data_IF_246640943877
#
_entry.id   IF_246640943877
#
_cell.length_a   1.000
_cell.length_b   1.000
_cell.length_c   1.000
_cell.angle_alpha   90.00
_cell.angle_beta   90.00
_cell.angle_gamma   90.00
#
_symmetry.space_group_name_H-M   'P 1'
#
loop_
_entity.id
_entity.type
_entity.pdbx_description
1 polymer ?
#
# COMPACT_ATOMS: atom_id res chain seq x y z
N UNK A 1 5.77 -16.63 -13.76
CA UNK A 1 4.82 -16.30 -13.04
C UNK A 1 4.78 -14.59 -12.69
N UNK A 2 3.44 -13.63 -12.70
CA UNK A 2 3.81 -12.73 -12.45
C UNK A 2 2.72 -12.14 -11.54
N UNK A 3 3.32 -11.59 -10.17
CA UNK A 3 2.87 -11.31 -8.91
C UNK A 3 2.60 -9.98 -8.36
N UNK A 4 1.76 -9.47 -8.15
CA UNK A 4 1.66 -8.49 -7.40
C UNK A 4 1.82 -8.30 -5.51
N UNK A 5 2.52 -7.68 -5.05
CA UNK A 5 2.79 -8.24 -3.33
C UNK A 5 2.45 -6.67 -2.96
N UNK A 6 1.47 -6.70 -1.82
CA UNK A 6 1.52 -5.22 -1.30
C UNK A 6 1.23 -5.46 -0.02
N UNK A 7 2.32 -4.14 0.46
CA UNK A 7 2.61 -4.56 2.45
C UNK A 7 2.53 -3.51 2.75
N UNK A 8 1.54 -3.97 3.56
CA UNK A 8 0.64 -2.42 4.66
C UNK A 8 2.02 -1.96 5.50
N UNK A 9 1.45 -0.92 6.39
CA UNK A 9 2.22 -0.30 7.16
C UNK A 9 3.11 -0.99 7.95
N UNK A 10 2.14 -1.37 8.90
CA UNK A 10 2.36 -2.43 10.08
C UNK A 10 4.31 -3.48 9.68
N UNK A 11 4.44 -4.02 8.25
CA UNK A 11 5.52 -4.68 7.75
C UNK A 11 6.71 -3.94 7.28
N UNK A 12 6.49 -2.56 7.37
CA UNK A 12 7.64 -1.43 7.20
C UNK A 12 8.27 -0.32 8.09
N UNK A 13 7.66 -0.37 9.75
CA UNK A 13 7.25 0.30 10.48
C UNK A 13 8.73 0.82 10.85
N UNK A 14 9.95 -0.97 10.89
CA UNK A 14 11.34 -0.61 11.50
C UNK A 14 12.01 -1.22 10.19
N UNK A 15 13.20 -0.82 10.57
CA UNK A 15 14.63 -1.25 9.93
C UNK A 15 14.39 -2.78 9.50
N UNK A 16 14.50 -3.52 10.66
CA UNK A 16 14.36 -5.17 10.57
C UNK A 16 13.04 -5.87 9.74
N UNK A 17 11.98 -4.77 9.78
CA UNK A 17 10.81 -5.50 9.05
C UNK A 17 11.11 -5.21 7.34
N UNK A 18 11.78 -4.00 7.38
CA UNK A 18 12.01 -3.56 5.43
C UNK A 18 12.77 -4.74 5.35
N UNK A 19 13.88 -4.92 6.67
CA UNK A 19 15.21 -6.11 5.45
C UNK A 19 14.03 -7.39 5.57
N UNK A 20 12.98 -7.55 6.60
CA UNK A 20 12.26 -9.53 6.18
C UNK A 20 11.38 -8.71 5.00
N UNK A 21 11.01 -7.73 4.70
CA UNK A 21 9.96 -7.68 3.74
C UNK A 21 11.04 -7.76 2.54
N UNK A 22 12.81 -7.35 2.13
CA UNK A 22 12.95 -7.54 0.92
C UNK A 22 13.56 -8.84 1.12
N UNK A 23 13.88 -9.60 2.22
CA UNK A 23 14.35 -11.05 1.38
C UNK A 23 13.01 -12.21 1.71
N UNK A 24 11.47 -12.00 2.03
CA UNK A 24 10.47 -11.73 1.55
C UNK A 24 10.53 -11.95 -0.22
N UNK A 25 10.56 -10.87 -0.20
CA UNK A 25 10.32 -11.05 -1.52
C UNK A 25 11.61 -11.46 -2.47
N UNK A 26 12.92 -11.17 -1.81
CA UNK A 26 13.78 -12.39 -2.45
C UNK A 26 13.52 -14.07 -2.56
N UNK A 27 12.94 -14.50 -1.57
CA UNK A 27 13.12 -15.62 -1.27
C UNK A 27 11.74 -16.50 -2.51
N UNK A 28 10.42 -15.54 -2.32
CA UNK A 28 9.76 -15.70 -3.80
C UNK A 28 10.19 -15.58 -4.92
N UNK A 29 10.99 -14.66 -5.51
CA UNK A 29 11.47 -14.59 -6.59
C UNK A 29 12.42 -15.59 -7.22
N UNK A 30 13.37 -16.75 -6.09
CA UNK A 30 13.84 -17.39 -6.63
C UNK A 30 12.43 -18.98 -6.73
N UNK A 31 12.38 -18.77 -6.19
CA UNK A 31 11.11 -19.80 -6.18
C UNK A 31 10.37 -20.21 -7.32
N UNK A 32 9.57 -19.50 -7.48
CA UNK A 32 8.46 -19.32 -8.69
C UNK A 32 7.98 -18.01 -9.35
N UNK A 33 8.27 -17.02 -9.14
CA UNK A 33 8.42 -16.30 -9.81
C UNK A 33 9.49 -15.37 -10.37
N UNK A 34 9.18 -15.20 -11.70
CA UNK A 34 10.44 -14.33 -11.94
C UNK A 34 10.00 -12.71 -12.42
N UNK A 35 8.63 -12.30 -12.51
CA UNK A 35 7.94 -11.09 -12.38
C UNK A 35 7.16 -10.68 -11.39
N UNK A 36 7.90 -9.39 -11.02
CA UNK A 36 7.11 -8.99 -9.42
C UNK A 36 6.99 -8.03 -9.29
N UNK A 37 6.12 -7.30 -8.64
CA UNK A 37 5.74 -5.88 -8.74
C UNK A 37 5.42 -5.83 -7.13
N UNK A 38 5.71 -5.08 -6.36
CA UNK A 38 5.78 -4.49 -4.81
C UNK A 38 4.82 -3.47 -4.68
N UNK A 39 3.93 -3.21 -4.13
CA UNK A 39 3.36 -1.81 -3.19
C UNK A 39 3.39 -1.48 -2.33
N UNK A 40 3.54 -0.78 -1.90
CA UNK A 40 3.92 -0.12 -0.54
C UNK A 40 3.10 0.52 0.15
N UNK A 41 2.88 0.60 1.25
CA UNK A 41 2.10 1.47 2.03
C UNK A 41 2.83 2.70 2.75
N UNK A 42 1.58 3.39 2.93
CA UNK A 42 2.85 4.56 4.49
C UNK A 42 3.21 3.50 5.97
N UNK A 43 4.50 3.96 6.08
CA UNK A 43 5.25 3.47 7.73
C UNK A 43 3.52 4.02 8.58
N UNK A 44 3.44 3.08 9.33
CA UNK A 44 2.46 2.84 10.31
C UNK A 44 2.32 3.84 11.01
N UNK A 45 0.82 4.49 10.97
CA UNK A 45 0.26 6.20 11.87
C UNK A 45 0.41 7.18 10.90
N UNK A 46 1.93 6.76 10.19
CA UNK A 46 2.19 8.13 9.57
C UNK A 46 0.79 8.77 8.51
N UNK A 47 -0.08 8.18 8.08
CA UNK A 47 -1.49 8.65 7.29
C UNK A 47 -1.97 9.70 8.57
N UNK A 48 -2.69 9.14 9.67
CA UNK A 48 -3.12 9.54 10.36
C UNK A 48 -2.73 10.68 10.84
N UNK A 49 -0.83 10.72 11.93
CA UNK A 49 0.00 12.13 11.63
C UNK A 49 -0.01 13.34 10.56
N UNK A 50 -0.16 12.80 9.64
CA UNK A 50 -0.54 14.12 8.26
C UNK A 50 -1.83 14.49 8.47
N UNK A 51 -2.92 13.54 8.50
CA UNK A 51 -4.11 14.07 8.54
C UNK A 51 -4.39 14.87 10.17
N UNK A 52 -3.92 14.16 10.79
CA UNK A 52 -3.66 15.22 12.49
C UNK A 52 -2.84 16.83 11.87
N UNK A 53 -1.73 16.86 11.56
CA UNK A 53 -0.85 18.31 11.06
C UNK A 53 -1.79 18.66 10.46
N UNK A 54 -2.64 18.53 9.34
CA UNK A 54 -3.19 19.06 8.54
C UNK A 54 -4.27 20.10 8.91
N UNK A 55 -4.87 19.56 10.21
CA UNK A 55 -5.66 20.12 11.19
C UNK A 55 -4.83 21.31 12.05
N UNK A 56 -3.73 21.10 12.24
CA UNK A 56 -3.02 21.99 13.26
C UNK A 56 -2.36 23.33 12.33
N UNK A 57 -2.05 22.83 11.00
CA UNK A 57 -1.71 23.73 10.03
C UNK A 57 -2.65 25.25 10.00
N UNK A 58 -3.85 24.59 9.52
CA UNK A 58 -5.33 25.71 9.64
C UNK A 58 -5.41 26.44 11.06
N UNK A 59 -4.61 26.25 12.32
CA UNK A 59 -4.85 26.97 13.39
C UNK A 59 -3.49 27.80 13.08
N UNK A 60 -2.44 28.13 12.57
CA UNK A 60 -1.06 28.06 12.51
C UNK A 60 -0.34 28.03 13.65
N UNK A 61 -0.15 26.54 14.13
CA UNK A 61 0.34 26.17 15.00
C UNK A 61 1.99 25.59 14.30
N UNK A 62 2.78 26.27 14.48
CA UNK A 62 4.16 26.12 13.90
C UNK A 62 4.97 25.12 14.84
N UNK A 63 4.71 25.33 16.07
CA UNK A 63 5.46 23.98 17.30
C UNK A 63 5.45 22.74 16.57
N UNK A 64 3.74 22.43 16.92
CA UNK A 64 3.44 21.13 16.05
C UNK A 64 4.09 20.60 14.87
N UNK A 65 4.03 21.44 13.90
CA UNK A 65 4.23 21.09 12.74
C UNK A 65 6.20 20.58 12.68
N UNK A 66 6.48 21.64 13.64
CA UNK A 66 8.50 21.21 13.73
C UNK A 66 8.51 20.08 15.06
N UNK A 67 8.10 19.74 15.00
CA UNK A 67 7.93 18.16 16.30
C UNK A 67 7.46 17.75 14.88
N UNK A 68 6.23 17.49 14.32
CA UNK A 68 6.08 16.46 13.13
C UNK A 68 7.02 16.75 12.27
N UNK A 69 7.61 17.25 11.54
CA UNK A 69 8.96 17.01 10.60
C UNK A 69 9.74 16.29 11.31
N UNK A 70 10.53 17.32 12.49
CA UNK A 70 11.84 16.21 13.23
C UNK A 70 11.27 14.74 13.89
N UNK A 71 10.25 14.44 14.12
CA UNK A 71 9.68 13.22 14.34
C UNK A 71 9.83 12.20 13.06
N UNK A 72 9.52 12.55 11.83
CA UNK A 72 9.03 12.16 10.57
C UNK A 72 10.71 11.68 9.95
N UNK A 73 12.01 12.95 10.52
CA UNK A 73 13.24 12.93 9.50
C UNK A 73 13.81 11.49 10.24
N UNK A 74 13.48 11.68 11.67
CA UNK A 74 14.22 10.81 12.50
C UNK A 74 13.51 9.32 12.59
N UNK A 75 12.68 9.01 12.29
CA UNK A 75 11.84 8.03 12.13
C UNK A 75 12.14 7.13 10.69
N UNK A 76 12.03 7.93 9.72
CA UNK A 76 12.91 7.89 8.49
C UNK A 76 14.07 7.37 8.05
N UNK A 77 15.01 8.25 9.38
CA UNK A 77 16.58 8.13 9.62
C UNK A 77 16.68 6.46 9.72
N UNK A 78 16.14 6.37 11.07
CA UNK A 78 16.37 5.03 11.81
C UNK A 78 16.04 3.79 10.88
N UNK A 79 14.87 3.94 10.00
CA UNK A 79 14.64 2.85 9.05
C UNK A 79 15.75 2.84 8.25
N UNK A 80 16.51 3.32 7.87
CA UNK A 80 17.08 3.43 6.47
C UNK A 80 18.22 2.70 7.06
N UNK A 81 19.17 3.60 8.27
CA UNK A 81 20.12 3.27 9.04
C UNK A 81 19.99 1.62 9.12
N UNK A 82 19.11 1.10 9.64
CA UNK A 82 19.04 0.04 10.30
C UNK A 82 18.38 -1.40 8.88
N UNK A 83 18.03 -0.81 8.17
CA UNK A 83 17.49 -1.29 6.53
C UNK A 83 18.82 -1.60 5.27
N UNK A 84 19.41 -0.49 5.43
CA UNK A 84 20.75 -0.87 4.31
C UNK A 84 21.78 -0.66 5.07
N UNK A 85 23.06 -1.83 4.83
CA UNK A 85 24.19 -1.48 5.29
C UNK A 85 25.41 -0.79 3.76
N UNK A 86 24.89 -1.39 3.11
CA UNK A 86 25.65 -0.65 1.50
C UNK A 86 25.59 0.76 2.06
N UNK A 87 26.87 1.60 2.45
CA UNK A 87 26.79 3.13 2.75
C UNK A 87 26.45 3.67 1.02
N UNK A 88 26.47 3.54 -0.01
CA UNK A 88 26.61 3.99 -0.95
C UNK A 88 24.67 4.45 -0.96
N UNK A 89 24.34 2.98 -1.04
CA UNK A 89 22.72 2.60 -1.36
C UNK A 89 22.19 3.51 -0.30
N UNK A 90 22.51 3.77 1.44
CA UNK A 90 22.28 4.26 2.29
C UNK A 90 22.58 6.16 2.21
N UNK A 91 23.19 6.38 1.77
CA UNK A 91 23.18 7.80 1.45
C UNK A 91 22.56 8.34 0.56
N UNK A 92 22.12 7.05 -0.94
CA UNK A 92 21.08 7.85 -1.97
C UNK A 92 19.91 7.99 -1.54
N UNK A 93 19.63 7.20 -0.24
CA UNK A 93 18.07 6.81 0.44
C UNK A 93 18.17 7.95 1.25
N UNK A 94 18.62 8.43 1.72
CA UNK A 94 19.24 9.40 3.03
C UNK A 94 18.58 10.64 1.98
N UNK A 95 19.08 10.84 0.90
CA UNK A 95 19.14 11.75 0.01
C UNK A 95 17.69 12.22 -0.25
N UNK A 96 17.49 11.53 -0.94
CA UNK A 96 16.11 11.05 -1.53
C UNK A 96 14.94 11.36 -0.20
N UNK A 97 14.89 10.97 0.91
CA UNK A 97 13.98 11.02 2.02
C UNK A 97 14.21 12.36 2.30
N UNK A 98 15.27 12.99 2.69
CA UNK A 98 15.80 14.54 3.36
C UNK A 98 15.01 15.50 2.21
N UNK A 99 15.14 15.41 0.91
CA UNK A 99 14.43 16.34 -0.16
C UNK A 99 12.95 16.21 0.12
N UNK A 100 12.23 14.54 0.21
CA UNK A 100 11.06 14.84 0.07
C UNK A 100 10.16 15.28 1.51
N UNK A 101 11.26 15.01 2.87
CA UNK A 101 10.93 15.58 3.94
C UNK A 101 11.10 17.11 3.68
N UNK A 102 12.02 17.97 3.04
CA UNK A 102 11.95 19.30 2.97
C UNK A 102 11.21 19.78 2.38
N UNK A 103 10.63 19.18 0.96
CA UNK A 103 9.11 19.56 -0.04
C UNK A 103 7.95 19.47 1.39
N UNK A 104 8.04 18.46 1.80
CA UNK A 104 6.48 18.11 2.87
C UNK A 104 6.42 19.43 4.16
N UNK A 105 8.07 20.36 4.34
CA UNK A 105 7.85 21.26 4.94
C UNK A 105 7.39 22.49 4.64
N UNK A 106 8.29 22.54 3.32
CA UNK A 106 7.84 23.94 2.56
C UNK A 106 6.75 23.48 2.82
N UNK A 107 5.45 23.23 2.03
CA UNK A 107 4.43 22.65 1.84
C UNK A 107 3.15 22.97 2.69
N UNK A 108 3.74 22.88 4.38
CA UNK A 108 3.07 22.99 5.39
C UNK A 108 3.40 24.36 6.13
N UNK A 109 4.50 24.99 5.82
CA UNK A 109 4.45 26.40 5.86
C UNK A 109 3.68 26.79 4.86
N UNK A 110 3.59 26.75 3.72
CA UNK A 110 2.93 27.23 2.43
C UNK A 110 1.23 27.34 2.95
N UNK A 111 0.90 26.47 3.47
CA UNK A 111 -0.53 26.24 3.53
C UNK A 111 -0.65 26.95 5.09
N UNK A 112 0.82 27.54 6.14
CA UNK A 112 0.11 27.89 7.02
C UNK A 112 0.02 29.42 7.17
N UNK A 113 0.56 30.18 5.90
CA UNK A 113 0.72 30.82 5.49
C UNK A 113 -1.16 31.62 4.67
N UNK A 114 -1.30 30.70 4.10
CA UNK A 114 -2.51 30.54 3.06
C UNK A 114 -3.37 30.34 4.47
N UNK A 115 -3.46 29.67 5.46
CA UNK A 115 -4.48 29.25 6.70
C UNK A 115 -5.66 28.41 6.05
N UNK A 116 -5.77 27.69 4.62
CA UNK A 116 -6.29 27.13 4.06
C UNK A 116 -5.89 25.83 3.93
N UNK A 117 -6.56 24.52 3.92
CA UNK A 117 -6.34 23.08 3.27
C UNK A 117 -7.75 22.69 2.26
N UNK A 118 -6.90 22.78 0.95
CA UNK A 118 -8.53 22.37 -0.23
C UNK A 118 -7.94 20.54 0.12
N UNK A 119 -9.10 20.01 -0.60
CA UNK A 119 -9.09 18.71 -0.66
C UNK A 119 -8.20 18.27 -1.42
N UNK A 120 -7.62 18.72 -2.59
CA UNK A 120 -6.51 18.97 -3.26
C UNK A 120 -4.74 18.99 -2.67
N UNK A 121 -4.68 19.80 -2.01
CA UNK A 121 -3.74 20.16 -1.14
C UNK A 121 -3.56 18.92 0.09
N UNK A 122 -4.28 18.34 0.47
CA UNK A 122 -4.88 17.51 1.57
C UNK A 122 -4.31 16.51 0.88
N UNK A 123 -4.74 16.14 0.00
CA UNK A 123 -4.20 14.67 -0.74
C UNK A 123 -2.82 14.97 -1.62
N UNK A 124 -2.33 16.11 -2.12
CA UNK A 124 -0.57 15.88 -1.70
C UNK A 124 -0.33 16.02 -0.46
N UNK A 125 -0.54 16.74 0.55
CA UNK A 125 0.36 16.10 1.69
C UNK A 125 0.16 14.49 2.57
N UNK A 126 -0.90 14.28 1.91
CA UNK A 126 -1.13 12.26 2.28
C UNK A 126 -0.40 11.83 1.28
N UNK A 127 -0.39 12.33 0.10
CA UNK A 127 0.84 11.59 -0.37
C UNK A 127 2.25 10.90 -0.10
N UNK A 128 2.62 11.93 0.74
CA UNK A 128 4.07 11.77 1.55
C UNK A 128 4.10 10.74 2.53
N UNK A 129 3.19 10.01 3.04
CA UNK A 129 3.30 8.86 3.73
C UNK A 129 3.76 7.37 2.66
N UNK A 130 3.34 7.24 0.95
CA UNK A 130 3.76 6.27 0.35
C UNK A 130 5.40 6.54 -0.58
N UNK A 131 5.27 8.09 -0.36
CA UNK A 131 6.16 8.41 -1.18
C UNK A 131 7.49 8.60 -0.01
N UNK A 132 7.85 8.97 1.44
CA UNK A 132 8.75 8.42 2.23
C UNK A 132 9.14 6.87 2.40
N UNK A 133 8.03 6.10 2.30
CA UNK A 133 8.26 4.65 2.77
C UNK A 133 8.93 3.62 1.80
N UNK A 134 8.08 4.06 -0.17
CA UNK A 134 8.39 3.10 -1.16
C UNK A 134 9.80 3.35 -1.11
N UNK A 135 10.98 4.03 -1.38
CA UNK A 135 12.19 4.21 -1.87
C UNK A 135 12.72 3.20 -0.71
N UNK A 136 12.46 3.93 0.41
CA UNK A 136 13.56 2.90 1.28
C UNK A 136 13.16 1.45 0.98
N UNK A 137 12.08 0.99 0.70
CA UNK A 137 12.06 -0.71 0.36
C UNK A 137 12.43 -0.88 -1.18
N UNK A 138 13.17 0.23 -1.82
CA UNK A 138 13.14 -0.13 -3.10
C UNK A 138 15.13 -0.06 -2.60
N UNK A 139 15.81 0.63 -1.83
CA UNK A 139 17.19 0.59 -1.73
C UNK A 139 17.28 -0.59 -0.94
N UNK A 140 16.34 -0.97 -0.23
CA UNK A 140 16.64 -2.12 0.80
C UNK A 140 16.84 -3.63 -0.33
N UNK A 141 16.30 -3.20 -1.50
CA UNK A 141 15.57 -4.86 -1.90
C UNK A 141 17.55 -4.29 -3.06
N UNK A 142 17.80 -3.41 -3.26
CA UNK A 142 19.04 -3.38 -4.25
C UNK A 142 20.29 -3.94 -3.28
N UNK A 143 20.19 -3.55 -1.93
CA UNK A 143 21.20 -3.88 -0.67
C UNK A 143 21.49 -5.16 -0.51
N UNK A 144 20.31 -6.14 -0.85
CA UNK A 144 20.45 -7.49 -0.79
C UNK A 144 20.76 -7.33 -2.35
N UNK A 145 20.80 -7.09 -3.10
CA UNK A 145 21.64 -7.87 -4.31
C UNK A 145 20.19 -8.15 -5.56
N UNK A 146 18.59 -7.53 -5.16
CA UNK A 146 17.66 -7.45 -6.33
C UNK A 146 17.70 -6.44 -7.07
N UNK A 147 17.73 -6.17 -8.65
CA UNK A 147 17.05 -5.11 -9.28
C UNK A 147 16.15 -4.58 -8.93
N UNK A 148 15.80 -3.35 -8.59
CA UNK A 148 14.85 -2.87 -7.91
C UNK A 148 14.33 -1.09 -8.58
N UNK A 149 13.65 -0.48 -8.89
CA UNK A 149 13.14 0.70 -9.24
C UNK A 149 11.83 1.36 -8.35
N UNK A 150 12.29 2.40 -7.39
CA UNK A 150 10.74 2.70 -7.00
C UNK A 150 10.27 3.80 -7.80
N UNK A 151 8.93 3.88 -8.15
CA UNK A 151 8.07 4.77 -8.84
C UNK A 151 6.62 5.03 -8.38
N UNK A 152 6.40 6.61 -8.19
CA UNK A 152 5.73 7.19 -7.89
C UNK A 152 4.17 6.92 -8.88
N UNK A 153 2.80 6.53 -7.51
CA UNK A 153 1.78 6.11 -8.48
C UNK A 153 1.21 7.10 -9.60
N UNK A 154 1.33 8.64 -9.57
CA UNK A 154 1.71 9.34 -10.45
C UNK A 154 2.70 8.85 -11.91
N UNK A 155 3.45 8.17 -11.48
CA UNK A 155 4.78 8.02 -12.26
C UNK A 155 4.47 6.90 -13.00
N UNK A 156 3.77 5.85 -12.27
CA UNK A 156 3.16 4.47 -13.31
C UNK A 156 2.33 4.96 -14.01
N UNK A 157 1.43 5.87 -13.83
CA UNK A 157 0.68 6.05 -15.38
C UNK A 157 -1.02 5.89 -14.22
N UNK A 158 -1.76 5.67 -13.29
CA UNK A 158 -2.45 5.78 -12.47
C UNK A 158 -3.00 6.79 -12.79
N UNK A 159 -4.31 6.61 -13.64
CA UNK A 159 -4.86 8.06 -13.64
C UNK A 159 -6.25 8.19 -13.03
N UNK A 160 -6.59 9.69 -12.35
CA UNK A 160 -8.08 9.14 -11.75
C UNK A 160 -9.10 10.19 -12.16
N UNK A 161 -10.22 10.43 -12.02
CA UNK A 161 -11.04 11.58 -12.06
C UNK A 161 -10.20 12.33 -10.59
N UNK A 162 -10.84 13.65 -10.75
CA UNK A 162 -10.38 15.00 -10.18
C UNK A 162 -11.24 14.69 -8.57
N UNK A 163 -11.57 13.97 -8.25
CA UNK A 163 -12.21 13.51 -6.65
C UNK A 163 -11.37 13.36 -5.48
N UNK A 164 -10.81 14.41 -5.29
CA UNK A 164 -9.95 14.15 -4.32
C UNK A 164 -10.60 13.88 -2.58
N UNK A 165 -9.55 12.88 -2.11
CA UNK A 165 -9.46 12.03 -1.04
C UNK A 165 -10.20 10.74 -1.09
N UNK A 166 -10.70 10.49 -2.78
CA UNK A 166 -11.90 9.27 -2.91
C UNK A 166 -11.80 9.02 -4.21
N UNK A 167 -10.97 9.62 -4.96
CA UNK A 167 -10.70 9.34 -6.42
C UNK A 167 -10.67 8.16 -7.18
N UNK A 168 -11.63 8.25 -8.38
CA UNK A 168 -11.68 6.85 -9.63
C UNK A 168 -10.95 6.56 -10.25
N UNK A 169 -10.52 5.72 -10.64
CA UNK A 169 -9.26 5.27 -11.53
C UNK A 169 -9.96 5.27 -13.16
N UNK A 170 -9.42 5.88 -13.96
CA UNK A 170 -10.03 5.80 -15.57
C UNK A 170 -9.02 4.44 -16.06
N UNK A 171 -10.16 3.59 -15.76
CA UNK A 171 -9.28 2.15 -15.92
C UNK A 171 -8.64 1.89 -17.35
N UNK A 172 -9.69 2.35 -18.42
CA UNK A 172 -9.13 1.55 -19.86
C UNK A 172 -7.63 2.78 -20.19
N UNK A 173 -7.39 3.74 -19.64
CA UNK A 173 -6.36 4.73 -20.20
C UNK A 173 -5.42 4.29 -18.82
N UNK A 174 -5.84 3.99 -17.44
CA UNK A 174 -4.66 3.40 -16.72
C UNK A 174 -4.24 1.90 -16.61
N UNK A 175 -4.68 1.41 -17.40
CA UNK A 175 -4.32 0.00 -17.58
C UNK A 175 -3.32 0.26 -18.71
N UNK A 176 -3.52 0.73 -20.26
CA UNK A 176 -2.41 1.41 -20.72
C UNK A 176 -1.15 2.00 -20.46
N UNK A 177 -1.07 2.32 -19.81
CA UNK A 177 -0.20 3.42 -19.40
C UNK A 177 0.96 2.48 -18.06
N UNK A 178 0.06 1.85 -16.91
CA UNK A 178 1.07 1.30 -16.15
C UNK A 178 1.58 0.14 -16.50
N UNK A 179 0.67 -0.45 -17.60
CA UNK A 179 1.36 -1.81 -18.22
C UNK A 179 2.73 -0.87 -19.61
N UNK A 180 2.19 -0.34 -20.02
CA UNK A 180 3.66 0.54 -21.19
C UNK A 180 4.72 1.36 -20.06
N UNK A 181 4.28 1.60 -18.14
CA UNK A 181 5.26 1.83 -17.78
C UNK A 181 6.32 0.99 -16.89
N UNK A 182 5.57 -0.63 -16.49
CA UNK A 182 5.67 -1.73 -15.34
C UNK A 182 6.53 -2.37 -16.53
N UNK A 183 6.25 -3.08 -18.04
CA UNK A 183 6.24 -4.18 -18.57
C UNK A 183 7.39 -4.42 -19.15
N UNK A 184 8.63 -3.31 -19.51
CA UNK A 184 10.15 -3.30 -19.72
C UNK A 184 10.46 -3.47 -18.72
N UNK A 185 10.24 -3.31 -17.16
CA UNK A 185 10.90 -3.00 -16.10
C UNK A 185 11.24 -3.94 -15.88
N UNK A 186 10.20 -5.23 -15.95
CA UNK A 186 10.03 -6.72 -16.03
C UNK A 186 10.41 -7.65 -16.69
N UNK A 187 10.59 -7.51 -17.86
CA UNK A 187 11.41 -7.82 -18.99
C UNK A 187 13.15 -7.78 -18.42
N UNK A 188 13.04 -6.42 -17.96
CA UNK A 188 14.82 -6.24 -17.28
C UNK A 188 15.22 -6.41 -16.27
N UNK A 189 13.98 -7.41 -15.64
CA UNK A 189 14.64 -8.40 -14.59
C UNK A 189 14.32 -7.25 -13.14
N UNK A 190 13.98 -6.26 -13.32
CA UNK A 190 13.97 -5.04 -12.58
C UNK A 190 12.71 -5.15 -11.61
N UNK A 191 12.45 -4.98 -10.43
CA UNK A 191 11.04 -4.87 -9.33
C UNK A 191 10.52 -3.44 -9.39
N UNK A 192 9.81 -3.14 -9.95
CA UNK A 192 8.79 -2.10 -9.51
C UNK A 192 8.80 -2.17 -8.34
N UNK A 193 8.91 -0.86 -7.51
CA UNK A 193 8.36 -0.58 -5.64
C UNK A 193 7.14 0.52 -5.98
N UNK A 194 6.24 0.18 -6.30
CA UNK A 194 5.25 1.13 -6.49
C UNK A 194 4.64 1.91 -5.47
N UNK A 195 4.27 3.25 -5.41
CA UNK A 195 3.63 3.78 -3.89
C UNK A 195 2.04 3.29 -4.05
N UNK A 196 1.44 2.39 -2.68
CA UNK A 196 -0.24 2.87 -2.68
C UNK A 196 -0.74 3.65 -2.95
N UNK A 197 -2.11 4.18 -2.70
CA UNK A 197 -2.89 4.57 -2.39
C UNK A 197 -3.36 6.15 -3.47
N UNK A 198 -1.74 6.40 -3.98
CA UNK A 198 -1.48 7.17 -4.98
C UNK A 198 -1.83 7.35 -6.54
N UNK A 199 -2.88 8.28 -7.28
CA UNK A 199 -2.96 8.64 -8.43
C UNK A 199 -2.82 10.16 -9.22
N UNK A 200 -3.30 10.38 -10.20
CA UNK A 200 -3.15 11.68 -10.77
C UNK A 200 -3.88 11.85 -11.90
N UNK A 201 -4.96 12.99 -11.47
CA UNK A 201 -5.85 13.53 -12.41
C UNK A 201 -5.50 14.01 -13.34
N UNK A 202 -6.58 14.35 -14.58
CA UNK A 202 -5.91 14.59 -16.13
C UNK A 202 -4.94 15.75 -16.03
N UNK A 203 -4.96 16.81 -14.94
CA UNK A 203 -4.20 18.11 -14.78
C UNK A 203 -2.57 17.43 -13.93
N UNK A 204 -2.47 16.10 -13.93
CA UNK A 204 -1.56 16.09 -12.75
C UNK A 204 -1.53 16.04 -11.90
N UNK A 205 -2.20 16.81 -11.15
CA UNK A 205 -2.48 16.81 -9.99
C UNK A 205 -2.45 15.41 -8.86
N UNK A 206 -1.78 15.21 -7.97
CA UNK A 206 -2.35 14.30 -6.85
C UNK A 206 -3.41 13.83 -6.62
N UNK A 207 -3.94 12.97 -6.97
CA UNK A 207 -5.21 12.19 -6.35
C UNK A 207 -5.16 10.99 -5.14
N UNK A 208 -5.76 11.10 -3.95
CA UNK A 208 -5.54 9.53 -3.32
C UNK A 208 -7.32 8.97 -3.39
N UNK A 209 -6.95 7.74 -2.75
CA UNK A 209 -7.87 7.05 -3.07
C UNK A 209 -8.82 6.16 -2.08
N UNK A 210 -8.83 7.27 -0.69
CA UNK A 210 -9.03 6.81 0.53
C UNK A 210 -8.73 5.34 1.13
N UNK A 211 -9.81 4.86 2.10
CA UNK A 211 -9.45 3.78 2.99
C UNK A 211 -8.98 2.77 2.44
N UNK A 212 -8.14 1.79 2.33
CA UNK A 212 -7.55 0.81 1.56
C UNK A 212 -7.01 1.26 0.25
N UNK A 213 -6.65 2.14 -0.22
CA UNK A 213 -6.00 2.73 -1.60
C UNK A 213 -5.19 1.95 -1.59
N UNK A 214 -4.00 1.51 -0.24
CA UNK A 214 -2.93 0.82 -0.74
C UNK A 214 -3.39 -0.73 -2.00
N UNK A 215 -4.38 -1.21 -1.15
CA UNK A 215 -4.76 -2.14 -1.98
C UNK A 215 -5.39 -2.32 -3.01
N UNK A 216 -6.03 -0.99 -3.36
CA UNK A 216 -6.76 -0.53 -4.41
C UNK A 216 -5.75 -0.29 -5.66
N UNK A 217 -4.25 0.00 -5.23
CA UNK A 217 -3.54 0.26 -5.79
C UNK A 217 -2.56 -1.15 -6.47
N UNK A 218 -2.69 -2.03 -5.52
CA UNK A 218 -2.23 -3.62 -5.69
C UNK A 218 -3.23 -4.06 -7.01
N UNK A 219 -4.27 -4.33 -7.13
CA UNK A 219 -5.32 -4.88 -8.11
C UNK A 219 -5.25 -3.78 -9.20
N UNK A 220 -5.54 -2.73 -8.93
CA UNK A 220 -5.59 -2.04 -10.23
C UNK A 220 -3.91 -2.10 -11.00
N UNK A 221 -2.68 -2.25 -10.64
CA UNK A 221 -1.76 -2.22 -11.11
C UNK A 221 -1.84 -4.02 -11.41
N UNK A 222 -2.33 -5.12 -11.07
CA UNK A 222 -2.75 -6.50 -11.45
C UNK A 222 -3.51 -6.65 -12.48
N UNK A 223 -4.29 -5.54 -12.72
CA UNK A 223 -5.19 -5.77 -13.52
C UNK A 223 -4.77 -4.74 -14.95
N UNK A 224 -4.07 -4.19 -14.84
CA UNK A 224 -3.36 -3.75 -15.95
C UNK A 224 -2.16 -4.21 -16.64
N UNK A 225 -1.14 -5.63 -15.69
CA UNK A 225 -0.24 -5.92 -16.51
C UNK A 225 -0.69 -7.40 -16.76
N UNK A 226 -1.94 -8.16 -16.46
CA UNK A 226 -2.56 -9.10 -16.48
C UNK A 226 -1.51 -10.16 -15.62
N UNK A 227 -1.44 -9.64 -13.74
CA UNK A 227 -0.70 -10.48 -13.55
C UNK A 227 -1.98 -11.89 -13.28
N UNK A 228 -0.72 -13.05 -12.99
CA UNK A 228 -1.67 -13.89 -12.40
C UNK A 228 -2.19 -14.21 -10.92
N UNK A 229 -1.37 -13.50 -9.86
CA UNK A 229 -1.87 -13.58 -8.45
C UNK A 229 -1.41 -12.22 -7.98
N UNK A 230 -2.68 -11.54 -6.67
CA UNK A 230 -2.40 -10.70 -5.72
C UNK A 230 -1.73 -11.26 -4.57
N UNK A 231 -0.90 -10.37 -3.85
CA UNK A 231 -0.41 -11.14 -2.11
C UNK A 231 -0.65 -9.82 -1.72
N UNK A 232 -1.87 -9.81 -0.66
CA UNK A 232 -2.15 -8.79 0.40
C UNK A 232 -1.05 -9.16 1.91
N UNK A 233 -0.23 -8.71 1.69
CA UNK A 233 0.92 -8.71 3.27
C UNK A 233 0.64 -8.30 4.29
N UNK A 234 0.02 -8.69 5.98
CA UNK A 234 -0.73 -7.83 6.90
C UNK A 234 -0.45 -8.70 7.76
N UNK A 235 -0.65 -8.01 8.95
CA UNK A 235 -0.56 -8.79 10.12
C UNK A 235 -1.32 -9.62 10.74
N UNK A 236 -2.07 -10.06 9.86
CA UNK A 236 -3.14 -11.15 10.26
C UNK A 236 -2.81 -12.48 9.35
N UNK A 237 -3.28 -13.92 9.50
CA UNK A 237 -3.37 -14.88 9.08
C UNK A 237 -4.05 -15.23 7.71
N UNK A 238 -5.15 -14.51 8.37
CA UNK A 238 -6.62 -14.39 6.69
C UNK A 238 -7.59 -13.65 7.11
N UNK A 239 -8.40 -14.05 6.33
CA UNK A 239 -9.94 -13.65 6.54
C UNK A 239 -10.44 -14.76 7.85
N UNK A 240 -11.47 -14.37 8.74
CA UNK A 240 -11.51 -15.08 9.62
C UNK A 240 -13.33 -15.31 9.87
N UNK A 241 -13.82 -16.48 10.47
CA UNK A 241 -14.93 -16.47 10.66
C UNK A 241 -15.52 -15.90 11.77
N UNK A 242 -14.91 -14.85 12.49
CA UNK A 242 -15.31 -13.76 13.62
C UNK A 242 -14.20 -12.77 14.25
N UNK A 243 -14.76 -11.63 14.40
CA UNK A 243 -13.59 -11.39 15.32
C UNK A 243 -13.04 -12.04 16.20
N UNK A 244 -11.68 -12.08 16.24
CA UNK A 244 -10.93 -12.93 17.27
C UNK A 244 -10.86 -12.08 18.65
N UNK A 245 -11.34 -11.10 18.87
CA UNK A 245 -10.92 -10.70 20.17
C UNK A 245 -12.41 -10.72 20.69
N UNK A 246 -13.32 -11.23 20.11
CA UNK A 246 -14.44 -11.45 20.42
C UNK A 246 -14.73 -12.85 20.60
N UNK A 247 -14.58 -13.42 19.47
CA UNK A 247 -14.58 -14.79 19.57
C UNK A 247 -13.16 -15.73 19.38
N UNK A 248 -12.49 -16.28 20.89
CA UNK A 248 -11.79 -17.13 20.83
C UNK A 248 -11.38 -18.30 19.57
N UNK A 249 -12.58 -18.66 19.38
CA UNK A 249 -12.53 -20.38 18.71
C UNK A 249 -12.74 -19.49 16.90
N UNK A 250 -12.44 -18.15 16.94
CA UNK A 250 -12.45 -17.91 15.04
C UNK A 250 -11.11 -18.80 14.82
N UNK A 251 -11.47 -19.22 13.34
CA UNK A 251 -10.78 -19.51 12.21
C UNK A 251 -10.75 -19.16 11.06
N UNK A 252 -9.49 -19.05 10.55
CA UNK A 252 -9.19 -18.48 9.52
C UNK A 252 -10.07 -19.34 8.02
N UNK A 253 -10.45 -18.56 7.40
CA UNK A 253 -11.19 -19.03 6.11
C UNK A 253 -10.14 -19.39 5.15
N UNK A 254 -10.09 -20.82 5.02
CA UNK A 254 -9.04 -20.65 3.14
C UNK A 254 -9.65 -20.57 2.32
N UNK A 255 -10.73 -20.17 1.83
CA UNK A 255 -11.21 -19.66 0.54
C UNK A 255 -12.49 -18.91 0.92
N UNK A 256 -12.90 -18.02 0.31
CA UNK A 256 -13.75 -16.74 -0.39
C UNK A 256 -14.25 -16.56 -1.47
N UNK A 257 -15.35 -16.47 -1.82
CA UNK A 257 -15.79 -15.90 -3.43
C UNK A 257 -15.60 -14.39 -2.84
N UNK A 258 -15.04 -13.77 -4.00
CA UNK A 258 -15.57 -12.10 -4.04
C UNK A 258 -16.73 -11.58 -3.89
N UNK A 259 -17.47 -11.96 -3.97
CA UNK A 259 -19.09 -11.60 -3.43
C UNK A 259 -19.31 -11.78 -1.94
N UNK A 260 -18.60 -12.76 -1.17
CA UNK A 260 -18.67 -13.23 0.17
C UNK A 260 -17.49 -11.88 0.54
N UNK A 261 -16.38 -11.92 -0.01
CA UNK A 261 -15.41 -10.98 0.19
C UNK A 261 -15.72 -9.67 0.25
N UNK A 262 -16.63 -9.23 -0.24
CA UNK A 262 -16.92 -7.71 -0.42
C UNK A 262 -18.28 -7.86 0.67
N UNK A 263 -18.96 -8.51 1.11
CA UNK A 263 -20.22 -8.37 1.76
C UNK A 263 -19.53 -8.46 3.42
N UNK A 264 -18.78 -9.47 3.14
CA UNK A 264 -17.41 -9.81 4.93
C UNK A 264 -17.21 -8.13 5.13
N UNK A 265 -16.73 -7.26 4.03
CA UNK A 265 -16.45 -6.12 4.12
C UNK A 265 -16.90 -5.03 4.54
N UNK A 266 -18.43 -5.34 4.22
CA UNK A 266 -19.40 -3.95 4.04
C UNK A 266 -19.66 -4.57 5.70
N UNK A 267 -19.86 -5.48 5.92
CA UNK A 267 -20.33 -5.93 7.64
C UNK A 267 -19.19 -5.78 8.57
N UNK A 268 -18.13 -4.87 8.33
CA UNK A 268 -17.12 -5.12 9.09
C UNK A 268 -16.12 -5.48 9.55
N UNK A 269 -15.56 -6.35 8.42
CA UNK A 269 -14.38 -7.46 8.00
C UNK A 269 -13.51 -6.09 8.05
N UNK A 270 -12.20 -5.71 8.77
CA UNK A 270 -11.34 -4.58 8.05
C UNK A 270 -10.61 -5.29 7.32
N UNK A 271 -10.28 -6.29 6.56
CA UNK A 271 -9.19 -7.01 6.02
C UNK A 271 -8.93 -6.32 4.23
N UNK A 272 -9.75 -6.09 3.68
CA UNK A 272 -10.17 -5.56 2.47
C UNK A 272 -11.05 -4.24 2.22
N UNK A 273 -11.18 -3.81 1.52
CA UNK A 273 -12.23 -2.37 1.34
C UNK A 273 -12.38 -3.20 0.02
N UNK A 274 -13.90 -3.02 -0.09
CA UNK A 274 -14.57 -3.49 -1.46
C UNK A 274 -14.39 -3.01 -2.44
N UNK A 275 -14.23 -1.49 -2.63
CA UNK A 275 -13.22 -1.16 -3.64
C UNK A 275 -12.04 -2.05 -4.26
N UNK A 276 -10.67 -2.07 -3.62
CA UNK A 276 -10.19 -2.93 -4.02
C UNK A 276 -10.05 -3.82 -4.78
N UNK A 277 -11.56 -4.87 -4.57
CA UNK A 277 -12.12 -5.73 -5.69
C UNK A 277 -12.65 -5.48 -6.79
N UNK A 278 -12.83 -3.92 -6.89
CA UNK A 278 -13.32 -3.60 -8.47
C UNK A 278 -12.91 -3.64 -10.11
N UNK A 279 -11.20 -3.41 -9.92
CA UNK A 279 -10.40 -3.71 -10.97
C UNK A 279 -10.57 -5.10 -11.25
N UNK A 280 -10.18 -5.86 -10.84
CA UNK A 280 -10.46 -7.48 -10.96
C UNK A 280 -11.74 -8.31 -10.88
N UNK A 281 -12.87 -7.54 -10.00
CA UNK A 281 -14.08 -8.45 -10.48
C UNK A 281 -14.08 -9.10 -12.08
N UNK A 282 -13.78 -8.78 -12.95
CA UNK A 282 -14.16 -9.39 -14.43
C UNK A 282 -12.52 -9.74 -14.59
N UNK A 283 -11.86 -10.02 -13.97
CA UNK A 283 -10.08 -10.29 -14.40
C UNK A 283 -9.88 -11.47 -14.10
N UNK A 284 -10.46 -12.45 -13.13
CA UNK A 284 -10.14 -13.84 -12.60
C UNK A 284 -8.62 -13.98 -11.74
N UNK A 285 -8.39 -12.94 -11.84
CA UNK A 285 -7.19 -12.52 -10.93
C UNK A 285 -7.48 -12.99 -9.28
N UNK A 286 -6.66 -14.14 -8.47
CA UNK A 286 -7.17 -14.21 -6.97
C UNK A 286 -5.87 -13.45 -6.28
N UNK A 287 -6.69 -13.05 -5.36
CA UNK A 287 -6.07 -12.65 -4.21
C UNK A 287 -5.94 -13.61 -2.89
N UNK A 288 -4.67 -13.48 -2.68
CA UNK A 288 -4.17 -13.93 -1.41
C UNK A 288 -4.00 -12.77 -0.51
N UNK A 289 -4.38 -13.50 1.11
CA UNK A 289 -4.38 -12.80 2.11
C UNK A 289 -3.20 -13.16 2.69
N UNK A 290 -1.96 -12.68 3.24
CA UNK A 290 -1.28 -13.53 4.13
C UNK A 290 -0.59 -13.08 5.30
N UNK A 291 -0.17 -13.05 5.93
CA UNK A 291 0.19 -12.77 7.62
C UNK A 291 2.13 -12.62 6.98
N UNK A 292 2.64 -11.11 7.61
CA UNK A 292 4.11 -10.82 6.78
C UNK A 292 5.12 -11.74 8.38
N UNK A 293 4.31 -12.03 8.94
CA UNK A 293 5.34 -12.52 10.23
C UNK A 293 5.00 -14.01 10.87
N UNK A 294 4.02 -14.48 9.58
CA UNK A 294 3.45 -15.90 9.81
C UNK A 294 3.75 -16.42 8.01
N UNK A 295 5.03 -16.96 7.47
CA UNK A 295 5.24 -16.64 6.51
C UNK A 295 4.65 -18.11 5.55
N UNK A 296 4.49 -19.28 6.48
CA UNK A 296 4.24 -20.30 6.24
C UNK A 296 3.12 -20.84 6.48
N UNK A 297 1.88 -19.99 7.05
CA UNK A 297 0.50 -19.84 7.47
C UNK A 297 0.20 -19.53 5.78
N UNK A 298 -0.87 -20.57 4.85
CA UNK A 298 -0.89 -20.34 3.47
C UNK A 298 -2.21 -19.02 3.57
N UNK A 299 -2.74 -18.29 4.33
CA UNK A 299 -3.58 -17.21 4.55
C UNK A 299 -5.05 -17.79 3.79
N UNK A 300 -6.08 -16.38 3.46
CA UNK A 300 -7.20 -17.00 2.50
C UNK A 300 -6.89 -16.60 0.98
N UNK A 301 -7.18 -17.46 0.57
CA UNK A 301 -8.28 -16.81 -0.46
C UNK A 301 -8.87 -16.50 -1.31
N UNK A 302 -8.81 -15.47 -2.36
CA UNK A 302 -10.30 -14.84 -2.32
C UNK A 302 -10.24 -15.26 -3.96
N UNK A 303 -11.25 -15.65 -4.39
CA UNK A 303 -11.32 -15.97 -5.92
C UNK A 303 -12.60 -15.92 -6.43
N UNK A 304 -13.05 -16.17 -7.85
CA UNK A 304 -14.42 -16.41 -8.31
C UNK A 304 -15.09 -17.51 -8.00
N UNK A 305 -14.04 -18.34 -8.17
CA UNK A 305 -14.91 -19.61 -8.13
C UNK A 305 -13.98 -20.17 -7.36
N UNK A 306 -14.76 -20.68 -5.31
CA UNK A 306 -13.84 -21.15 -4.43
C UNK A 306 -14.30 -22.77 -5.09
N UNK A 307 -13.30 -23.48 -3.64
CA UNK A 307 -13.60 -25.16 -3.89
C UNK A 307 -14.92 -25.45 -3.51
N UNK A 308 -15.37 -26.30 -3.59
CA UNK A 308 -17.13 -26.95 -3.50
C UNK A 308 -16.74 -27.24 -1.98
N UNK A 309 -16.00 -27.43 -1.57
CA UNK A 309 -15.32 -27.63 -0.08
C UNK A 309 -15.46 -26.87 0.85
N UNK A 310 -15.27 -25.35 0.12
CA UNK A 310 -15.51 -23.95 0.92
C UNK A 310 -16.99 -23.22 0.76
N UNK A 311 -17.62 -23.74 0.10
CA UNK A 311 -19.28 -23.64 -0.08
C UNK A 311 -20.36 -23.76 1.61
N UNK A 312 -19.86 -23.25 2.63
CA UNK A 312 -20.88 -23.25 3.56
C UNK A 312 -21.65 -22.30 3.83
N UNK A 313 -22.71 -22.40 3.99
CA UNK A 313 -23.36 -21.90 3.97
C UNK A 313 -23.74 -20.55 4.84
N UNK A 314 -22.71 -20.68 5.82
CA UNK A 314 -22.60 -19.58 6.64
C UNK A 314 -20.80 -19.46 7.33
N UNK A 315 -19.89 -18.57 6.62
CA UNK A 315 -18.41 -18.55 6.32
C UNK A 315 -17.96 -17.76 7.85
N UNK A 316 -18.87 -16.48 7.73
CA UNK A 316 -18.23 -15.59 9.15
C UNK A 316 -19.64 -14.87 9.24
N UNK A 317 -19.40 -14.36 11.07
CA UNK A 317 -20.10 -13.69 11.87
C UNK A 317 -19.42 -12.10 12.36
N UNK A 318 -19.64 -11.44 11.44
CA UNK A 318 -19.35 -9.67 12.10
C UNK A 318 -20.29 -9.29 12.64
N UNK A 319 -19.59 -8.19 13.61
CA UNK A 319 -20.15 -7.21 14.98
C UNK A 319 -20.10 -5.95 14.47
N UNK A 320 -20.61 -5.12 14.19
CA UNK A 320 -20.77 -3.63 14.08
C UNK A 320 -21.18 -3.30 15.37
N UNK A 321 -20.28 -2.35 15.92
CA UNK A 321 -20.67 -1.24 17.09
C UNK A 321 -20.87 -0.35 16.82
N UNK A 322 -23.03 -0.26 16.72
CA UNK A 322 -23.10 1.17 16.82
C UNK A 322 -22.82 1.95 17.98
N UNK A 323 -22.41 3.23 18.28
CA UNK A 323 -22.08 4.39 19.23
C UNK A 323 -23.23 5.24 18.71
N UNK A 324 -24.21 5.38 19.48
CA UNK A 324 -25.24 6.02 19.47
C UNK A 324 -24.89 7.33 19.47
#
# INVERSE_FOLDING_TARGET
MRLVMKFGGTAIDSGKKVIHVANLIKSYRHKRHDEMVGVISAVRGMTDEILSISNSVKRGDKISIMDFIKRTRITHQVIIDESISNTTLRNQAQNVITQLIDELEDILEGIVLLAEVTPKSLDYLMSFGERLSTPIVSFALRDIGLASQYIIGKEVGILTDSNFGEARPLMDTTKLRVAHKIEPLLKEGIIPIVTGFIGADQNGNITTFGRGGSDYTATIIAASINADEIWLWSDVDGLMTADPKIVNSAKVLKEVSYAEAMEMALFGAKYIHPRALEPILDTKIPIRIRNTFNVEHEGTIISHNPSIESQKIVKSINAIRHTA
#
